data_IF_114947844774
#
_entry.id   IF_114947844774
#
_cell.length_a   1.000
_cell.length_b   1.000
_cell.length_c   1.000
_cell.angle_alpha   90.00
_cell.angle_beta   90.00
_cell.angle_gamma   90.00
#
_symmetry.space_group_name_H-M   'P 1'
#
loop_
_entity.id
_entity.type
_entity.pdbx_description
1 polymer ?
#
# COMPACT_ATOMS: atom_id res chain seq x y z
N UNK A 1 -9.53 10.14 -19.19
CA UNK A 1 -11.33 10.35 -18.61
C UNK A 1 -10.63 10.11 -17.35
N UNK A 2 -10.50 8.69 -16.96
CA UNK A 2 -10.72 8.07 -15.42
C UNK A 2 -10.26 9.03 -14.37
N UNK A 3 -8.97 9.34 -14.96
CA UNK A 3 -8.53 10.50 -13.62
C UNK A 3 -9.03 11.83 -13.37
N UNK A 4 -9.13 12.10 -14.75
CA UNK A 4 -10.62 13.38 -14.43
C UNK A 4 -11.74 13.19 -13.29
N UNK A 5 -12.49 11.81 -13.54
CA UNK A 5 -13.79 11.43 -12.90
C UNK A 5 -13.01 11.41 -11.38
N UNK A 6 -12.06 10.79 -11.16
CA UNK A 6 -11.45 10.31 -9.33
C UNK A 6 -11.44 11.76 -9.42
N UNK A 7 -10.56 12.51 -9.41
CA UNK A 7 -10.54 14.51 -8.99
C UNK A 7 -11.77 14.78 -9.10
N UNK A 8 -13.04 14.62 -9.97
CA UNK A 8 -14.42 15.06 -10.11
C UNK A 8 -15.12 14.60 -8.95
N UNK A 9 -14.90 13.34 -8.62
CA UNK A 9 -15.59 12.22 -7.57
C UNK A 9 -15.06 13.10 -6.07
N UNK A 10 -13.64 13.62 -5.71
CA UNK A 10 -13.42 13.89 -4.75
C UNK A 10 -13.49 15.50 -4.24
N UNK A 11 -13.53 16.48 -5.55
CA UNK A 11 -14.24 17.58 -5.21
C UNK A 11 -15.68 17.34 -5.06
N UNK A 12 -16.39 16.44 -5.39
CA UNK A 12 -18.13 16.29 -5.36
C UNK A 12 -18.09 16.53 -4.05
N UNK A 13 -17.18 15.78 -2.96
CA UNK A 13 -17.45 14.92 -1.70
C UNK A 13 -16.52 16.30 -0.67
N UNK A 14 -15.75 17.21 -1.35
CA UNK A 14 -15.32 18.51 -0.38
C UNK A 14 -16.04 19.21 -0.72
N UNK A 15 -16.77 19.38 -1.57
CA UNK A 15 -17.93 20.30 -1.64
C UNK A 15 -19.18 19.81 -0.59
N UNK A 16 -19.40 18.67 -0.79
CA UNK A 16 -20.57 17.61 0.21
C UNK A 16 -19.94 18.54 1.79
N UNK A 17 -19.26 18.27 2.17
CA UNK A 17 -18.47 18.26 3.18
C UNK A 17 -18.60 19.61 3.88
N UNK A 18 -17.89 20.66 2.58
CA UNK A 18 -17.99 22.06 2.77
C UNK A 18 -19.21 22.81 3.75
N UNK A 19 -20.25 22.02 2.45
CA UNK A 19 -21.75 22.47 2.70
C UNK A 19 -22.76 22.04 4.06
N UNK A 20 -22.01 21.16 3.84
CA UNK A 20 -22.67 20.01 5.07
C UNK A 20 -21.90 21.04 6.94
N UNK A 21 -21.02 21.47 6.68
CA UNK A 21 -20.41 22.49 7.96
C UNK A 21 -21.21 23.35 7.74
N UNK A 22 -21.15 24.29 6.55
CA UNK A 22 -22.34 25.37 6.54
C UNK A 22 -23.39 25.54 7.22
N UNK A 23 -24.07 24.41 6.49
CA UNK A 23 -25.28 24.69 6.25
C UNK A 23 -25.64 24.34 8.08
N UNK A 24 -24.82 23.19 8.56
CA UNK A 24 -25.02 22.92 10.22
C UNK A 24 -24.97 24.45 10.99
N UNK A 25 -24.55 25.46 10.55
CA UNK A 25 -23.85 27.23 11.05
C UNK A 25 -25.06 27.87 10.42
N UNK A 26 -25.63 27.70 9.68
CA UNK A 26 -26.01 28.37 8.88
C UNK A 26 -27.80 27.85 7.96
N UNK A 27 -27.94 27.08 9.04
CA UNK A 27 -29.65 26.45 8.38
C UNK A 27 -29.91 26.44 7.48
N UNK A 28 -28.93 25.48 6.31
CA UNK A 28 -29.65 25.67 5.05
C UNK A 28 -29.92 24.24 4.66
N UNK A 29 -31.54 23.87 4.53
CA UNK A 29 -32.45 22.97 3.40
C UNK A 29 -31.37 22.98 2.25
N UNK A 30 -30.61 23.01 1.45
CA UNK A 30 -30.15 23.27 0.50
C UNK A 30 -30.54 22.24 -0.54
N UNK A 31 -30.77 21.91 -1.90
CA UNK A 31 -30.83 21.34 -2.80
C UNK A 31 -29.53 20.86 -3.41
N UNK A 32 -28.60 21.70 -2.75
CA UNK A 32 -27.62 21.74 -3.72
C UNK A 32 -26.61 20.23 -2.85
N UNK A 33 -26.60 20.57 -1.58
CA UNK A 33 -26.07 19.48 -0.77
C UNK A 33 -26.48 18.27 -1.37
N UNK A 34 -27.65 17.63 -1.36
CA UNK A 34 -28.18 16.66 -1.78
C UNK A 34 -27.86 16.34 -3.30
N UNK A 35 -27.71 17.16 -4.16
CA UNK A 35 -27.06 16.99 -5.71
C UNK A 35 -25.59 16.78 -5.39
N UNK A 36 -25.20 17.36 -4.75
CA UNK A 36 -23.40 16.90 -4.73
C UNK A 36 -23.10 15.50 -4.03
N UNK A 37 -23.85 15.12 -2.83
CA UNK A 37 -24.17 14.08 -2.88
C UNK A 37 -24.48 12.54 -4.22
N UNK A 38 -25.41 13.35 -4.34
CA UNK A 38 -25.79 12.36 -5.79
C UNK A 38 -24.82 12.12 -6.68
N UNK A 39 -24.64 13.40 -7.35
CA UNK A 39 -23.23 12.97 -7.94
C UNK A 39 -22.41 12.48 -7.85
N UNK A 40 -22.04 12.57 -6.16
CA UNK A 40 -20.63 11.62 -5.53
C UNK A 40 -21.10 10.13 -5.55
N UNK A 41 -22.25 9.82 -5.42
CA UNK A 41 -22.52 8.44 -5.47
C UNK A 41 -22.46 7.70 -6.88
N UNK A 42 -23.10 8.78 -7.98
CA UNK A 42 -23.64 8.44 -9.43
C UNK A 42 -21.94 8.51 -9.81
N UNK A 43 -20.84 9.28 -9.57
CA UNK A 43 -19.42 9.13 -9.59
C UNK A 43 -19.11 7.77 -9.42
N UNK A 44 -19.33 7.40 -8.58
CA UNK A 44 -19.10 6.36 -7.32
C UNK A 44 -19.14 4.65 -8.28
N UNK A 45 -20.71 5.22 -8.58
CA UNK A 45 -20.84 3.63 -9.30
C UNK A 45 -20.56 3.73 -10.68
N UNK A 46 -20.47 4.69 -11.63
CA UNK A 46 -19.86 4.89 -13.02
C UNK A 46 -18.57 4.56 -12.57
N UNK A 47 -17.58 4.75 -11.80
CA UNK A 47 -15.93 4.46 -11.47
C UNK A 47 -16.09 2.79 -11.22
N UNK A 48 -17.03 2.41 -10.36
CA UNK A 48 -17.52 0.95 -9.92
C UNK A 48 -17.51 -0.24 -10.95
N UNK A 49 -17.95 0.44 -11.97
CA UNK A 49 -18.53 -0.13 -13.43
C UNK A 49 -17.39 0.11 -14.08
N UNK A 50 -16.68 0.87 -14.36
CA UNK A 50 -15.04 1.21 -15.08
C UNK A 50 -13.75 0.73 -14.69
N UNK A 51 -13.66 0.11 -13.65
CA UNK A 51 -12.85 -0.27 -12.65
C UNK A 51 -13.21 -2.11 -12.53
N UNK A 52 -14.21 -2.31 -12.71
CA UNK A 52 -14.78 -3.79 -12.80
C UNK A 52 -13.95 -4.40 -14.19
N UNK A 53 -13.46 -5.38 -13.88
CA UNK A 53 -12.16 -6.06 -14.84
C UNK A 53 -13.88 -6.48 -15.81
N UNK A 54 -13.62 -6.87 -17.07
CA UNK A 54 -14.05 -7.75 -17.90
C UNK A 54 -14.46 -9.26 -17.27
N UNK A 55 -15.35 -9.77 -17.80
CA UNK A 55 -15.37 -11.04 -17.61
C UNK A 55 -14.85 -12.01 -17.95
N UNK A 56 -13.69 -11.65 -19.25
CA UNK A 56 -13.02 -12.19 -19.81
C UNK A 56 -11.01 -12.26 -19.32
N UNK A 57 -11.36 -11.10 -18.91
CA UNK A 57 -9.90 -10.77 -17.48
C UNK A 57 -10.16 -11.46 -16.21
N UNK A 58 -11.03 -11.39 -15.93
CA UNK A 58 -11.45 -12.34 -14.71
C UNK A 58 -11.63 -13.97 -15.08
N UNK A 59 -11.75 -14.44 -15.99
CA UNK A 59 -11.46 -15.79 -16.72
C UNK A 59 -9.79 -16.24 -17.17
N UNK A 60 -9.47 -14.97 -17.96
CA UNK A 60 -7.93 -15.25 -17.81
C UNK A 60 -6.94 -13.80 -17.54
N UNK A 61 -6.95 -14.52 -16.36
CA UNK A 61 -5.89 -13.57 -15.67
C UNK A 61 -4.45 -13.12 -16.45
N UNK A 62 -3.60 -12.05 -15.61
CA UNK A 62 -2.65 -12.38 -16.66
C UNK A 62 -1.60 -13.11 -16.07
N UNK A 63 -0.66 -13.09 -16.85
CA UNK A 63 0.96 -14.01 -16.26
C UNK A 63 1.21 -13.54 -15.15
N UNK A 64 1.81 -13.73 -14.06
CA UNK A 64 2.44 -13.52 -12.96
C UNK A 64 3.71 -12.97 -13.41
N UNK A 65 4.22 -11.95 -13.03
CA UNK A 65 5.57 -11.13 -13.36
C UNK A 65 6.42 -11.06 -12.00
N UNK A 66 7.40 -12.03 -12.21
CA UNK A 66 8.11 -12.99 -11.49
C UNK A 66 9.49 -11.21 -10.96
N UNK A 67 9.04 -11.43 -9.55
CA UNK A 67 10.48 -10.65 -8.57
C UNK A 67 10.91 -11.27 -7.48
N UNK A 68 12.03 -10.77 -6.83
CA UNK A 68 12.41 -11.21 -5.85
C UNK A 68 11.47 -10.48 -4.53
N UNK A 69 11.54 -11.60 -3.24
CA UNK A 69 10.76 -10.57 -1.98
C UNK A 69 11.31 -9.21 -1.81
N UNK A 70 10.74 -8.46 -1.28
CA UNK A 70 11.25 -6.84 -0.81
C UNK A 70 11.34 -7.14 0.62
N UNK A 71 11.53 -8.23 1.05
CA UNK A 71 12.05 -8.41 3.14
C UNK A 71 13.15 -9.73 3.04
N UNK A 72 13.49 -9.88 4.13
CA UNK A 72 14.96 -11.33 4.47
C UNK A 72 14.10 -11.57 6.03
N UNK A 73 14.19 -12.51 6.30
CA UNK A 73 14.15 -13.06 7.41
C UNK A 73 12.48 -13.73 7.24
N UNK A 74 11.91 -14.06 8.22
CA UNK A 74 10.75 -14.75 8.43
C UNK A 74 9.67 -13.68 8.87
N UNK A 75 8.61 -13.86 7.81
CA UNK A 75 7.27 -13.75 7.32
C UNK A 75 5.95 -14.21 7.65
N UNK A 76 5.14 -13.79 7.97
CA UNK A 76 3.47 -14.29 7.60
C UNK A 76 2.38 -13.37 6.50
N UNK A 77 1.79 -13.80 5.70
CA UNK A 77 1.19 -13.12 4.76
C UNK A 77 -0.07 -12.84 5.56
N UNK A 78 -0.71 -11.40 5.64
CA UNK A 78 -1.81 -11.06 6.23
C UNK A 78 -3.22 -10.80 5.43
N UNK A 79 -2.74 -10.11 3.86
CA UNK A 79 -4.32 -10.26 3.08
C UNK A 79 -3.00 -10.37 1.87
N UNK A 80 -3.24 -11.59 0.74
CA UNK A 80 -2.67 -11.91 -0.39
C UNK A 80 -3.84 -12.22 -1.13
N UNK A 81 -3.04 -11.97 -2.58
CA UNK A 81 -4.15 -12.30 -3.35
C UNK A 81 -4.30 -13.98 -3.65
N UNK A 82 -3.13 -15.04 -3.03
CA UNK A 82 -3.22 -16.19 -3.17
C UNK A 82 -4.20 -16.81 -2.73
N UNK A 83 -5.03 -16.01 -2.08
CA UNK A 83 -5.92 -16.16 -0.78
C UNK A 83 -7.86 -16.08 -1.82
N UNK A 84 -7.26 -14.61 -2.19
CA UNK A 84 -8.90 -13.79 -2.58
C UNK A 84 -8.04 -13.31 -3.54
N UNK A 85 -8.78 -12.39 -4.68
CA UNK A 85 -8.60 -11.37 -5.88
C UNK A 85 -9.65 -10.68 -5.84
N UNK A 86 -10.08 -9.24 -5.25
CA UNK A 86 -8.76 -8.95 -5.22
C UNK A 86 -8.38 -8.86 -3.46
N UNK A 87 -7.58 -8.92 -3.25
CA UNK A 87 -6.87 -9.09 -1.69
C UNK A 87 -7.19 -8.49 -0.99
N UNK A 88 -7.37 -6.90 -1.00
CA UNK A 88 -7.87 -5.68 0.27
C UNK A 88 -9.13 -5.50 -0.74
N UNK A 89 -9.82 -5.70 -0.72
CA UNK A 89 -11.57 -5.88 -1.18
C UNK A 89 -11.81 -4.73 -2.55
N UNK A 90 -10.91 -4.50 -2.93
CA UNK A 90 -10.24 -3.24 -3.66
C UNK A 90 -9.44 -3.46 -4.28
N UNK A 91 -10.19 -2.76 -6.43
CA UNK A 91 -8.82 -2.87 -6.89
C UNK A 91 -8.27 -1.26 -7.60
N UNK A 92 -8.77 -0.49 -6.92
CA UNK A 92 -8.73 0.75 -7.00
C UNK A 92 -6.86 1.11 -6.46
N UNK A 93 -6.31 1.83 -6.76
CA UNK A 93 -4.65 2.14 -6.42
C UNK A 93 -4.18 1.06 -6.87
N UNK A 94 -4.15 -0.10 -7.39
CA UNK A 94 -3.56 -0.76 -8.04
C UNK A 94 -3.32 -2.18 -7.12
N UNK A 95 -4.24 -2.30 -5.96
CA UNK A 95 -4.30 -2.98 -4.73
C UNK A 95 -5.21 -4.50 -5.18
N UNK A 96 -5.40 -4.43 -6.40
CA UNK A 96 -6.14 -5.94 -6.87
C UNK A 96 -5.08 -7.06 -6.28
N UNK A 97 -3.51 -7.08 -6.56
CA UNK A 97 -2.73 -8.39 -6.12
C UNK A 97 -1.79 -7.80 -5.29
N UNK A 98 -2.33 -6.51 -4.66
CA UNK A 98 -1.08 -6.72 -3.54
C UNK A 98 -1.13 -7.57 -2.56
N UNK A 99 -0.12 -6.97 -1.18
CA UNK A 99 0.43 -8.31 -0.08
C UNK A 99 0.58 -6.85 0.80
N UNK A 100 -0.35 -7.69 2.17
CA UNK A 100 0.04 -7.24 3.27
C UNK A 100 1.26 -8.62 4.00
N UNK A 101 2.06 -8.02 4.12
CA UNK A 101 3.01 -9.27 5.16
C UNK A 101 3.56 -8.70 6.63
N UNK A 102 3.50 -9.62 7.70
CA UNK A 102 4.01 -9.27 8.80
C UNK A 102 5.02 -10.15 9.54
N UNK A 103 6.24 -9.29 9.85
CA UNK A 103 7.50 -10.20 10.66
C UNK A 103 6.78 -11.01 11.71
N UNK A 104 7.25 -12.14 11.45
CA UNK A 104 7.48 -13.02 12.41
C UNK A 104 8.78 -13.15 13.38
N UNK A 105 8.64 -12.74 14.40
CA UNK A 105 10.11 -13.30 15.36
C UNK A 105 10.12 -14.54 15.74
N UNK A 106 11.53 -14.77 15.37
CA UNK A 106 11.88 -15.97 15.96
C UNK A 106 11.59 -16.94 17.32
N UNK A 107 11.62 -15.58 18.21
CA UNK A 107 11.61 -15.59 19.72
C UNK A 107 10.34 -14.44 20.11
N UNK A 108 9.51 -15.35 20.73
CA UNK A 108 8.42 -14.33 21.08
C UNK A 108 7.15 -14.07 20.30
N UNK A 109 6.29 -13.27 20.55
CA UNK A 109 4.83 -13.00 19.74
C UNK A 109 5.21 -11.29 18.89
N UNK A 110 3.92 -11.47 17.98
CA UNK A 110 3.81 -10.68 17.64
C UNK A 110 2.29 -10.23 18.08
N UNK A 111 1.81 -8.68 19.21
CA UNK A 111 0.75 -8.09 19.78
C UNK A 111 -0.07 -8.67 18.66
N UNK A 112 -1.14 -9.40 18.95
CA UNK A 112 -2.37 -10.03 18.59
C UNK A 112 -3.10 -8.77 18.39
N UNK A 113 -4.17 -8.69 17.34
CA UNK A 113 -5.55 -8.18 17.12
C UNK A 113 -6.30 -8.16 18.50
N UNK A 114 -7.38 -7.07 19.06
CA UNK A 114 -7.68 -7.57 20.40
C UNK A 114 -9.14 -6.45 20.55
N UNK A 115 -9.25 -6.63 22.04
CA UNK A 115 -10.01 -5.59 22.39
C UNK A 115 -9.35 -4.23 23.00
N UNK A 116 -8.31 -4.57 23.47
CA UNK A 116 -7.37 -4.21 24.10
C UNK A 116 -5.82 -4.45 24.45
N UNK A 117 -4.98 -3.27 24.65
CA UNK A 117 -4.69 -1.79 24.73
C UNK A 117 -5.51 -1.41 23.03
N UNK A 118 -6.24 -0.41 23.61
CA UNK A 118 -6.63 0.63 22.10
C UNK A 118 -5.79 0.87 20.84
N UNK A 119 -4.76 1.77 21.60
CA UNK A 119 -3.18 1.13 20.56
C UNK A 119 -1.59 1.36 21.41
N UNK A 120 -1.08 0.53 20.73
CA UNK A 120 0.09 0.21 20.72
C UNK A 120 1.35 1.56 19.75
N UNK A 121 2.19 1.24 20.50
CA UNK A 121 3.72 2.35 20.16
C UNK A 121 4.38 1.02 18.69
N UNK A 122 4.55 2.00 18.12
CA UNK A 122 4.99 1.11 16.38
C UNK A 122 6.27 0.15 16.93
N UNK A 123 7.03 0.72 18.01
CA UNK A 123 8.06 -0.30 18.47
C UNK A 123 8.21 -1.93 19.09
N UNK A 124 6.40 -1.74 19.37
CA UNK A 124 6.20 -3.34 19.91
C UNK A 124 6.35 -4.53 18.94
N UNK A 125 6.13 -3.60 17.69
CA UNK A 125 6.00 -4.53 16.25
C UNK A 125 6.92 -4.59 15.98
N UNK A 126 7.17 -6.35 15.27
CA UNK A 126 8.67 -6.70 15.22
C UNK A 126 9.12 -6.24 13.79
N UNK A 127 7.83 -6.12 12.85
CA UNK A 127 7.86 -5.74 11.31
C UNK A 127 8.48 -3.80 11.45
N UNK A 128 8.54 -3.15 12.34
CA UNK A 128 8.44 -1.42 12.10
C UNK A 128 10.08 -1.18 11.92
N UNK A 129 10.28 -0.50 10.93
CA UNK A 129 12.35 -0.24 11.09
C UNK A 129 12.77 -1.71 10.14
N UNK A 130 12.31 -2.91 9.58
CA UNK A 130 12.84 -3.87 9.13
C UNK A 130 13.48 -3.16 7.86
N UNK A 131 14.43 -3.65 6.98
CA UNK A 131 14.54 -3.07 5.68
C UNK A 131 14.02 -3.86 4.80
N UNK A 132 13.26 -2.99 3.80
CA UNK A 132 12.91 -3.34 2.86
C UNK A 132 13.80 -3.04 1.80
N UNK A 133 13.61 -4.17 0.57
CA UNK A 133 14.93 -4.16 -0.49
C UNK A 133 14.29 -3.92 -1.52
N UNK A 134 14.28 -2.91 -3.19
CA UNK A 134 14.35 -2.94 -4.09
C UNK A 134 13.56 -4.61 -4.85
N UNK A 135 12.82 -4.89 -5.08
CA UNK A 135 12.36 -6.09 -5.76
C UNK A 135 12.87 -6.34 -7.07
N UNK A 136 13.21 -5.53 -8.07
CA UNK A 136 13.84 -5.71 -9.29
C UNK A 136 15.05 -4.67 -9.63
N UNK A 137 15.68 -4.57 -9.89
CA UNK A 137 16.28 -3.65 -11.01
C UNK A 137 15.14 -2.47 -11.25
N UNK A 138 15.58 -1.04 -11.54
CA UNK A 138 14.68 0.04 -11.78
C UNK A 138 14.86 1.06 -11.28
N UNK A 139 14.05 2.39 -11.43
CA UNK A 139 13.90 4.20 -11.79
C UNK A 139 12.87 4.38 -10.37
N UNK A 140 13.33 4.76 -9.44
CA UNK A 140 12.38 5.66 -8.57
C UNK A 140 11.60 6.82 -9.51
N UNK A 141 10.43 6.44 -9.27
CA UNK A 141 9.45 7.75 -9.92
C UNK A 141 8.89 8.65 -9.29
N UNK A 142 8.25 7.87 -7.80
CA UNK A 142 7.85 8.12 -6.78
C UNK A 142 8.47 8.13 -5.02
N UNK A 143 9.12 8.94 -4.60
CA UNK A 143 9.24 8.70 -3.00
C UNK A 143 8.65 9.97 -2.27
N UNK A 144 7.73 9.00 -1.12
CA UNK A 144 7.01 10.22 -0.22
C UNK A 144 7.59 9.77 1.25
N UNK A 145 7.88 10.66 1.86
CA UNK A 145 8.46 10.33 3.15
C UNK A 145 8.33 11.22 4.59
N UNK A 146 7.38 12.04 4.30
CA UNK A 146 6.72 13.33 5.44
C UNK A 146 5.75 12.84 6.42
N UNK A 147 5.22 11.68 5.93
CA UNK A 147 3.87 11.42 6.70
C UNK A 147 4.18 10.64 8.17
N UNK A 148 3.65 11.42 8.94
CA UNK A 148 4.27 10.56 10.57
C UNK A 148 3.48 8.97 11.14
N UNK A 149 4.39 8.37 11.09
CA UNK A 149 3.45 7.07 11.70
C UNK A 149 3.09 7.31 12.72
N UNK A 150 1.55 6.92 12.99
CA UNK A 150 1.05 6.99 14.18
C UNK A 150 0.87 5.67 14.67
N UNK A 151 0.42 5.46 15.85
CA UNK A 151 0.32 4.38 16.51
C UNK A 151 -0.72 3.42 16.16
N UNK A 152 -0.31 2.38 16.71
CA UNK A 152 -1.04 0.82 15.84
C UNK A 152 -2.89 1.04 16.43
N UNK A 153 -3.58 0.70 15.58
CA UNK A 153 -5.00 0.64 15.28
C UNK A 153 -5.49 -0.82 15.33
N UNK A 154 -4.97 -1.81 16.04
CA UNK A 154 -4.72 -3.00 16.01
C UNK A 154 -5.71 -3.72 17.41
N UNK A 155 -6.58 -2.92 17.10
CA UNK A 155 -8.33 -3.18 18.26
C UNK A 155 -9.46 -2.81 17.48
N UNK A 156 -10.34 -3.68 18.20
CA UNK A 156 -11.73 -3.64 17.53
C UNK A 156 -12.24 -2.03 17.36
N UNK A 157 -11.74 -1.10 18.39
CA UNK A 157 -12.22 0.18 18.85
C UNK A 157 -11.62 1.16 18.10
N UNK A 158 -9.55 0.65 17.55
CA UNK A 158 -9.29 1.72 16.92
C UNK A 158 -9.94 1.36 15.51
N UNK A 159 -10.18 0.14 15.10
CA UNK A 159 -10.65 0.14 13.71
C UNK A 159 -11.66 0.84 13.52
N UNK A 160 -12.83 1.10 14.23
CA UNK A 160 -13.89 1.88 14.01
C UNK A 160 -13.51 3.24 13.68
N UNK A 161 -12.07 4.22 14.50
CA UNK A 161 -11.61 5.11 14.19
C UNK A 161 -10.98 5.20 13.23
N UNK A 162 -10.08 3.92 12.51
CA UNK A 162 -9.41 3.98 11.28
C UNK A 162 -10.80 4.35 10.03
N UNK A 163 -11.75 3.40 10.32
CA UNK A 163 -12.88 3.83 9.27
C UNK A 163 -13.14 4.65 9.24
N UNK A 164 -13.48 5.55 10.26
CA UNK A 164 -13.77 7.01 10.21
C UNK A 164 -12.76 7.79 9.44
N UNK A 165 -10.89 7.72 10.14
CA UNK A 165 -10.63 8.61 9.13
C UNK A 165 -10.14 8.28 7.48
N UNK A 166 -10.56 7.02 7.14
CA UNK A 166 -10.20 6.42 6.10
C UNK A 166 -11.45 7.27 4.75
N UNK A 167 -12.10 8.03 5.40
CA UNK A 167 -13.13 8.55 4.47
C UNK A 167 -12.54 9.71 4.27
N UNK A 168 -12.08 10.58 5.16
CA UNK A 168 -11.05 11.59 4.93
C UNK A 168 -9.90 11.32 4.39
N UNK A 169 -9.51 10.55 4.23
CA UNK A 169 -7.94 9.80 3.23
C UNK A 169 -8.39 9.96 2.22
N UNK A 170 -9.48 9.15 2.14
CA UNK A 170 -9.96 8.61 0.76
C UNK A 170 -10.25 9.82 -0.24
N UNK A 171 -11.39 11.22 0.39
CA UNK A 171 -11.45 12.31 0.00
C UNK A 171 -9.86 13.03 -0.57
N UNK A 172 -8.76 12.76 0.66
CA UNK A 172 -7.34 13.55 0.23
C UNK A 172 -6.52 13.04 -0.97
N UNK A 173 -7.28 12.06 -1.14
CA UNK A 173 -6.49 11.20 -2.29
C UNK A 173 -5.55 9.63 -1.88
N UNK A 174 -5.02 8.95 -2.91
CA UNK A 174 -4.37 7.78 -2.92
C UNK A 174 -3.17 7.78 -1.94
N UNK A 175 -2.67 8.76 -1.64
CA UNK A 175 -0.94 9.27 -1.36
C UNK A 175 -1.39 9.13 0.12
N UNK A 176 -2.76 9.58 0.93
CA UNK A 176 -2.58 9.33 2.54
C UNK A 176 -3.28 8.20 2.52
N UNK A 177 -3.56 7.32 1.36
CA UNK A 177 -4.28 5.95 2.05
C UNK A 177 -2.92 5.12 1.99
N UNK A 178 -1.44 5.28 1.07
CA UNK A 178 -0.76 4.43 1.24
C UNK A 178 0.32 5.26 2.10
N UNK A 179 0.22 6.35 2.44
CA UNK A 179 1.25 7.25 3.71
C UNK A 179 2.57 7.67 2.86
N UNK A 180 3.68 7.40 3.78
CA UNK A 180 5.09 7.32 3.00
C UNK A 180 5.44 5.95 2.12
N UNK A 181 5.59 6.11 0.57
CA UNK A 181 5.42 5.31 -0.28
C UNK A 181 5.97 5.58 -1.51
N UNK A 182 7.22 3.95 -2.03
CA UNK A 182 8.08 4.13 -2.86
C UNK A 182 7.51 3.54 -4.39
N UNK A 183 7.56 4.23 -5.02
CA UNK A 183 7.03 3.24 -7.09
C UNK A 183 8.38 3.39 -7.43
N UNK A 184 8.65 2.14 -7.83
CA UNK A 184 9.72 1.89 -8.79
C UNK A 184 9.02 1.53 -10.35
N UNK A 185 9.45 2.27 -11.65
CA UNK A 185 9.22 1.41 -12.82
C UNK A 185 10.43 0.71 -13.03
N UNK A 186 10.11 -0.65 -13.33
CA UNK A 186 10.64 -1.53 -13.47
C UNK A 186 10.96 -2.20 -14.87
N UNK A 187 10.65 -0.99 -16.13
CA UNK A 187 10.31 -1.34 -16.95
C UNK A 187 9.27 -1.81 -17.83
N UNK A 188 9.09 -1.69 -19.02
CA UNK A 188 8.05 -2.70 -19.88
C UNK A 188 6.41 -2.38 -19.06
N UNK A 189 6.28 -1.19 -19.05
CA UNK A 189 5.06 -0.93 -18.06
C UNK A 189 4.83 -1.30 -16.65
N UNK A 190 5.67 -2.16 -15.90
CA UNK A 190 5.50 -1.94 -14.82
C UNK A 190 5.75 -1.83 -13.64
N UNK A 191 5.29 -1.69 -12.79
CA UNK A 191 5.59 -0.14 -11.26
C UNK A 191 5.30 -1.55 -10.01
N UNK A 192 6.47 -1.25 -9.16
CA UNK A 192 6.66 -1.62 -7.89
C UNK A 192 6.31 -0.92 -7.16
N UNK A 193 5.15 -0.93 -6.05
CA UNK A 193 4.77 0.02 -4.97
C UNK A 193 5.16 -0.64 -3.59
N UNK A 194 5.84 0.48 -2.81
CA UNK A 194 5.77 0.01 -1.40
C UNK A 194 5.22 1.27 -0.55
N UNK A 195 4.31 0.78 0.35
CA UNK A 195 3.21 1.65 1.25
C UNK A 195 3.38 1.81 2.98
N UNK A 196 2.73 2.47 3.38
CA UNK A 196 3.13 2.06 5.13
C UNK A 196 4.78 2.13 5.39
N UNK A 197 5.33 3.09 4.67
CA UNK A 197 6.77 3.65 5.23
C UNK A 197 7.36 4.11 6.53
N UNK A 198 8.26 4.02 7.31
CA UNK A 198 8.66 4.60 8.32
C UNK A 198 9.09 5.97 7.77
N UNK A 199 8.52 7.15 8.36
CA UNK A 199 8.91 8.38 8.14
C UNK A 199 10.13 8.37 8.15
N UNK A 200 10.82 9.24 7.44
CA UNK A 200 12.73 9.47 7.05
C UNK A 200 13.23 8.26 7.22
N UNK A 201 12.60 7.39 6.69
CA UNK A 201 13.40 5.93 6.38
C UNK A 201 13.72 5.98 5.03
N UNK A 202 13.61 6.55 3.72
CA UNK A 202 13.56 6.60 2.35
C UNK A 202 15.16 6.62 2.14
N UNK A 203 15.82 5.92 1.38
CA UNK A 203 17.01 5.75 1.39
C UNK A 203 17.35 6.36 -0.18
N UNK A 204 16.61 6.65 -0.72
CA UNK A 204 16.33 6.69 -2.33
C UNK A 204 15.86 8.25 -2.34
N UNK A 205 15.80 8.89 -3.54
CA UNK A 205 15.16 9.83 -4.04
C UNK A 205 14.74 9.36 -5.48
N UNK A 206 13.52 10.36 -6.35
CA UNK A 206 12.96 10.63 -7.42
C UNK A 206 14.02 10.50 -8.54
N UNK A 207 14.07 9.86 -9.13
CA UNK A 207 15.21 9.93 -10.47
C UNK A 207 16.33 8.45 -10.25
N UNK A 208 16.89 8.42 -8.88
CA UNK A 208 17.54 7.53 -8.49
C UNK A 208 17.32 5.91 -9.20
N UNK A 209 18.61 5.29 -9.72
CA UNK A 209 18.28 3.93 -10.28
C UNK A 209 18.46 2.84 -9.08
N UNK A 210 17.94 1.78 -8.81
CA UNK A 210 18.00 0.70 -7.48
C UNK A 210 18.18 -0.87 -8.21
N UNK A 211 19.27 -1.34 -7.39
CA UNK A 211 19.17 -2.61 -7.87
C UNK A 211 18.44 -3.40 -6.97
N UNK A 212 18.05 -4.95 -7.64
CA UNK A 212 17.36 -5.72 -6.88
C UNK A 212 18.29 -6.52 -5.68
N UNK A 213 17.42 -6.37 -4.73
CA UNK A 213 18.20 -6.69 -3.32
C UNK A 213 19.03 -5.47 -2.71
N UNK A 214 18.57 -4.17 -3.31
CA UNK A 214 19.41 -3.12 -2.50
C UNK A 214 18.29 -2.36 -1.62
N UNK A 215 18.47 -2.18 -0.73
CA UNK A 215 17.82 -1.55 0.54
C UNK A 215 17.51 -0.23 0.20
N UNK A 216 16.21 -0.13 -0.10
CA UNK A 216 15.48 1.26 -0.39
C UNK A 216 14.76 2.08 0.78
N UNK A 217 14.16 1.63 1.74
CA UNK A 217 13.06 1.94 2.80
C UNK A 217 13.17 0.87 4.34
N UNK A 218 12.29 1.48 5.22
CA UNK A 218 12.08 0.77 6.06
C UNK A 218 10.84 0.54 6.20
N UNK A 219 10.21 -0.82 6.87
CA UNK A 219 8.86 -1.08 7.32
C UNK A 219 8.46 0.06 8.22
N UNK A 220 7.17 0.96 8.19
CA UNK A 220 6.57 2.02 8.88
C UNK A 220 4.71 1.46 9.32
N UNK A 221 5.10 2.62 9.67
CA UNK A 221 3.34 2.78 9.92
C UNK A 221 2.17 3.81 9.55
N UNK A 222 2.59 4.30 8.94
CA UNK A 222 2.02 5.35 7.95
C UNK A 222 0.57 5.60 7.18
N UNK A 223 0.13 6.50 7.02
CA UNK A 223 -1.11 6.30 6.01
C UNK A 223 -2.09 5.35 6.47
N UNK A 224 -2.37 4.74 6.35
CA UNK A 224 -4.42 3.87 6.31
C UNK A 224 -3.71 2.32 6.43
N UNK A 225 -3.07 2.33 7.87
CA UNK A 225 -2.40 1.35 8.19
C UNK A 225 -3.24 1.02 9.98
N UNK A 226 -3.36 -0.25 9.97
CA UNK A 226 -3.66 -1.00 11.14
C UNK A 226 -2.62 -1.23 12.34
N UNK A 227 -1.49 -1.79 11.58
CA UNK A 227 -0.31 -2.02 12.06
C UNK A 227 1.15 -2.02 11.66
N UNK A 228 2.26 -1.73 12.08
CA UNK A 228 3.20 -2.30 10.79
C UNK A 228 3.56 -3.21 10.22
N UNK A 229 3.75 -3.09 9.21
CA UNK A 229 3.77 -4.37 8.08
C UNK A 229 4.13 -3.88 6.79
N UNK A 230 4.59 -4.63 5.97
CA UNK A 230 5.02 -4.47 4.11
C UNK A 230 3.77 -4.50 3.69
N UNK A 231 2.94 -3.53 2.92
CA UNK A 231 2.24 -3.53 1.89
C UNK A 231 3.21 -3.56 0.75
N UNK A 232 2.75 -4.17 -0.36
CA UNK A 232 3.77 -4.55 -1.42
C UNK A 232 2.82 -4.84 -2.70
N UNK A 233 2.94 -3.77 -3.72
CA UNK A 233 2.14 -4.21 -5.07
C UNK A 233 2.38 -4.20 -6.85
N UNK A 234 2.72 -5.00 -7.30
CA UNK A 234 3.18 -4.67 -8.86
C UNK A 234 1.35 -3.61 -9.13
N UNK A 235 1.86 -2.80 -10.82
CA UNK A 235 1.08 -2.03 -11.11
C UNK A 235 1.48 -1.64 -12.47
N UNK A 236 0.58 -1.26 -13.36
CA UNK A 236 0.39 -1.44 -14.75
C UNK A 236 0.88 0.75 -15.00
N UNK A 237 0.65 0.92 -14.29
CA UNK A 237 0.68 2.59 -14.13
C UNK A 237 1.52 3.26 -12.43
N UNK A 238 2.54 4.36 -12.98
CA UNK A 238 3.21 4.83 -11.50
C UNK A 238 2.09 6.08 -10.83
N UNK A 239 0.40 6.28 -11.43
CA UNK A 239 -0.26 7.28 -11.33
C UNK A 239 -1.51 6.60 -10.01
N UNK A 240 -1.44 6.38 -9.33
CA UNK A 240 -2.18 5.55 -7.82
C UNK A 240 -3.52 5.24 -8.27
N UNK A 241 -3.68 6.95 -8.58
CA UNK A 241 -5.48 6.86 -9.16
C UNK A 241 -6.12 6.35 -10.34
N UNK A 242 -4.81 5.93 -11.25
CA UNK A 242 -5.66 5.08 -12.64
C UNK A 242 -5.02 3.76 -12.72
N UNK A 243 -4.02 3.28 -12.11
CA UNK A 243 -3.37 2.29 -11.82
C UNK A 243 -4.36 0.91 -11.41
N UNK A 244 -3.75 0.07 -12.34
CA UNK A 244 -4.31 -1.65 -12.19
C UNK A 244 -3.41 -2.32 -11.23
N UNK A 245 -3.78 -3.23 -10.93
CA UNK A 245 -2.59 -4.06 -9.87
C UNK A 245 -2.25 -5.35 -11.08
N UNK A 246 -0.80 -5.54 -11.10
CA UNK A 246 -0.45 -6.95 -11.66
C UNK A 246 0.18 -7.70 -11.12
N UNK A 247 -0.86 -9.17 -11.54
CA UNK A 247 -0.05 -10.59 -10.89
C UNK A 247 0.91 -10.70 -11.06
N UNK A 248 1.78 -10.86 -9.34
CA UNK A 248 3.30 -11.09 -9.01
C UNK A 248 3.39 -12.60 -8.52
N UNK A 249 4.72 -12.76 -8.85
CA UNK A 249 5.60 -14.06 -7.83
C UNK A 249 6.55 -13.88 -7.23
N UNK A 250 6.60 -14.04 -6.06
CA UNK A 250 8.57 -13.87 -5.52
C UNK A 250 9.56 -14.90 -6.40
N UNK A 251 9.94 -14.13 -6.75
CA UNK A 251 11.23 -16.16 -6.64
C UNK A 251 11.24 -16.86 -5.74
N UNK A 252 11.43 -18.00 -6.17
CA UNK A 252 11.68 -18.92 -5.33
C UNK A 252 10.70 -19.18 -4.18
N UNK A 253 9.52 -18.38 -4.14
CA UNK A 253 8.63 -18.83 -2.68
C UNK A 253 7.18 -18.85 -3.55
N UNK A 254 7.21 -18.28 -4.81
CA UNK A 254 5.42 -18.27 -5.07
C UNK A 254 5.00 -16.93 -4.12
N UNK A 255 3.41 -16.67 -4.14
CA UNK A 255 2.67 -15.96 -3.77
C UNK A 255 2.28 -17.12 -1.98
N UNK A 256 2.72 -16.17 -1.11
CA UNK A 256 1.96 -17.37 0.20
C UNK A 256 0.28 -16.36 0.57
N UNK A 257 -0.21 -17.24 0.98
CA UNK A 257 -1.33 -17.19 1.36
C UNK A 257 -1.65 -16.91 2.78
N UNK A 258 -2.79 -16.26 3.09
CA UNK A 258 -3.25 -15.49 4.00
C UNK A 258 -2.93 -16.57 5.15
N UNK A 259 -2.18 -16.32 6.92
CA UNK A 259 -1.57 -17.07 7.48
C UNK A 259 -0.19 -17.42 7.12
N UNK A 260 -0.34 -17.98 5.78
CA UNK A 260 1.27 -19.00 5.52
C UNK A 260 2.33 -18.38 5.67
N UNK A 261 3.38 -18.69 6.96
CA UNK A 261 4.82 -18.53 7.25
C UNK A 261 5.71 -18.76 6.28
N UNK A 262 6.80 -17.81 5.54
CA UNK A 262 7.69 -18.09 5.13
C UNK A 262 8.92 -17.45 5.56
N UNK A 263 10.11 -17.74 5.18
CA UNK A 263 11.02 -17.25 5.18
C UNK A 263 12.03 -16.86 4.03
N UNK A 264 12.92 -15.89 3.78
CA UNK A 264 13.41 -15.30 3.16
C UNK A 264 15.07 -15.45 3.14
N UNK A 265 15.88 -15.74 2.59
CA UNK A 265 17.06 -15.78 2.70
C UNK A 265 18.27 -14.56 2.67
N UNK A 266 18.55 -13.96 3.56
CA UNK A 266 19.50 -12.32 3.82
C UNK A 266 20.13 -12.72 2.11
N UNK A 267 20.11 -11.96 1.51
CA UNK A 267 21.15 -11.56 0.65
C UNK A 267 22.64 -11.38 0.83
N UNK A 268 23.21 -12.16 0.38
CA UNK A 268 24.62 -12.81 0.25
C UNK A 268 25.51 -11.55 -0.66
N UNK A 269 25.52 -10.32 0.23
CA UNK A 269 26.31 -9.80 -0.64
C UNK A 269 27.78 -10.39 -0.54
N UNK A 270 28.25 -10.32 -2.05
CA UNK A 270 29.40 -10.88 -2.51
C UNK A 270 30.35 -9.36 -1.99
N UNK A 271 30.59 -9.83 -0.67
CA UNK A 271 31.90 -8.80 -0.74
C UNK A 271 33.03 -9.03 -2.17
N UNK A 272 33.12 -7.84 -2.82
CA UNK A 272 34.28 -7.44 -3.66
C UNK A 272 35.95 -8.04 -3.10
N UNK A 273 36.00 -9.46 -3.72
CA UNK A 273 37.43 -10.12 -3.58
C UNK A 273 38.40 -8.94 -3.43
N UNK A 274 38.70 -8.83 -2.03
CA UNK A 274 39.71 -8.11 -1.75
C UNK A 274 41.41 -8.53 -2.69
N UNK A 275 41.41 -8.10 -3.75
CA UNK A 275 42.45 -8.33 -4.44
C UNK A 275 43.64 -8.28 -3.69
N UNK A 276 44.47 -9.45 -3.26
CA UNK A 276 45.33 -9.44 -2.72
C UNK A 276 46.69 -8.23 -2.82
N UNK A 277 46.74 -7.41 -2.31
CA UNK A 277 47.94 -6.38 -2.15
C UNK A 277 49.28 -7.26 -1.88
N UNK A 278 49.54 -7.78 -2.59
CA UNK A 278 51.56 -8.31 -2.29
C UNK A 278 52.07 -6.91 -2.64
N UNK A 279 52.59 -6.23 -1.37
CA UNK A 279 54.40 -5.95 -1.15
C UNK A 279 54.50 -6.05 0.24
#
# INVERSE_FOLDING_TARGET
>A
MLKTLMILHRCCWVAFLAILVTGFFLDFSSLWGWLAIAVAIATRFVMGRLLRPSAEETANPPAPVEVRPPVTGRWSALNSPATKVPSHGLRAYGQAYAIDVLAEPEGGTRPAFGWWPLARRNRDFPAFGAPLLAVADGTVVRAVDRNRDHLSRNSYPALLYLAFEALFREIAGPGQILGNHLILDLGNGTYAGYAHLRRGSLLVGKGDRVRAGQPVARCGNSGNSTEPHVHFQLMDNPDLDVARGIPFTWRGLGVPANGEVFSVDPVHTEEPERAGVTR
#
